data_IF_658933204565
#
_entry.id   IF_658933204565
#
_cell.length_a   1.000
_cell.length_b   1.000
_cell.length_c   1.000
_cell.angle_alpha   90.00
_cell.angle_beta   90.00
_cell.angle_gamma   90.00
#
_symmetry.space_group_name_H-M   'P 1'
#
loop_
_entity.id
_entity.type
_entity.pdbx_description
1 polymer ?
#
# COMPACT_ATOMS: atom_id res chain seq x y z
N UNK A 1 -29.35 -27.61 10.92
CA UNK A 1 -28.40 -25.97 11.07
C UNK A 1 -27.43 -25.95 9.85
N UNK A 2 -27.95 -24.92 8.82
CA UNK A 2 -26.99 -25.26 7.81
C UNK A 2 -25.33 -24.23 8.00
N UNK A 3 -25.09 -24.79 6.94
CA UNK A 3 -22.78 -24.56 7.48
C UNK A 3 -22.96 -23.35 6.01
N UNK A 4 -21.96 -22.61 6.16
CA UNK A 4 -21.95 -21.64 5.17
C UNK A 4 -21.23 -22.16 3.92
N UNK A 5 -21.49 -21.63 2.67
CA UNK A 5 -20.60 -22.51 1.73
C UNK A 5 -19.69 -22.43 1.55
N UNK A 6 -18.90 -21.26 1.73
CA UNK A 6 -17.28 -21.22 2.02
C UNK A 6 -16.79 -22.21 3.44
N UNK A 7 -17.40 -22.48 4.23
CA UNK A 7 -16.97 -22.77 6.03
C UNK A 7 -16.36 -21.78 6.22
N UNK A 8 -14.98 -21.09 5.47
CA UNK A 8 -14.45 -20.19 6.31
C UNK A 8 -14.17 -19.17 4.99
N UNK A 9 -14.10 -17.95 5.32
CA UNK A 9 -14.13 -16.85 4.32
C UNK A 9 -12.84 -16.41 3.32
N UNK A 10 -12.61 -15.90 2.56
CA UNK A 10 -11.48 -15.67 2.12
C UNK A 10 -10.51 -14.46 3.04
N UNK A 11 -9.52 -15.57 3.25
CA UNK A 11 -8.53 -14.85 3.75
C UNK A 11 -7.79 -13.91 3.45
N UNK A 12 -7.47 -12.39 3.92
CA UNK A 12 -6.69 -11.57 3.22
C UNK A 12 -5.66 -10.95 4.15
N UNK A 13 -4.76 -10.35 4.30
CA UNK A 13 -3.71 -10.23 4.91
C UNK A 13 -3.02 -8.66 4.60
N UNK A 14 -2.67 -7.40 5.30
CA UNK A 14 -2.01 -6.54 4.63
C UNK A 14 -0.92 -6.02 6.06
N UNK A 15 -0.70 -7.15 6.60
CA UNK A 15 1.10 -6.34 7.35
C UNK A 15 2.56 -6.55 6.47
N UNK A 16 2.76 -5.44 6.35
CA UNK A 16 3.85 -5.45 5.48
C UNK A 16 5.40 -5.78 6.06
N UNK A 17 5.45 -5.66 7.62
CA UNK A 17 6.31 -6.63 8.43
C UNK A 17 7.11 -7.67 8.28
N UNK A 18 8.16 -8.23 8.15
CA UNK A 18 8.81 -9.53 7.84
C UNK A 18 8.27 -10.89 8.76
N UNK A 19 7.55 -10.53 9.77
CA UNK A 19 6.53 -11.25 10.84
C UNK A 19 5.24 -11.38 10.03
N UNK A 20 4.93 -10.38 9.26
CA UNK A 20 3.59 -10.19 8.81
C UNK A 20 3.42 -11.18 7.77
N UNK A 21 4.49 -10.56 6.84
CA UNK A 21 4.74 -11.54 5.70
C UNK A 21 4.75 -12.77 5.63
N UNK A 22 5.48 -13.42 6.81
CA UNK A 22 5.33 -14.35 7.26
C UNK A 22 4.09 -15.68 7.52
N UNK A 23 3.19 -14.50 8.32
CA UNK A 23 2.18 -15.19 8.76
C UNK A 23 1.20 -15.41 7.33
N UNK A 24 1.03 -14.20 6.52
CA UNK A 24 0.34 -14.36 4.82
C UNK A 24 0.64 -15.45 4.37
N UNK A 25 2.18 -15.51 4.22
CA UNK A 25 2.50 -16.58 3.28
C UNK A 25 1.85 -18.16 3.80
N UNK A 26 1.84 -17.98 5.01
CA UNK A 26 1.04 -19.40 6.33
C UNK A 26 -0.66 -19.10 5.91
N UNK A 27 -1.27 -18.16 5.70
CA UNK A 27 -2.29 -18.32 5.87
C UNK A 27 -3.64 -18.04 4.99
N UNK A 28 -2.57 -16.62 4.27
CA UNK A 28 -3.69 -15.94 3.53
C UNK A 28 -3.99 -16.11 2.04
N UNK A 29 -5.37 -16.22 1.06
CA UNK A 29 -5.34 -16.36 0.04
C UNK A 29 -5.34 -15.16 -0.18
N UNK A 30 -5.46 -13.68 -0.40
CA UNK A 30 -5.02 -12.47 -0.95
C UNK A 30 -4.04 -11.60 0.44
N UNK A 31 -3.42 -10.97 -0.39
CA UNK A 31 -2.47 -9.98 0.57
C UNK A 31 -2.55 -8.32 -0.18
N UNK A 32 -2.64 -7.60 0.60
CA UNK A 32 -3.15 -6.12 0.23
C UNK A 32 -1.36 -5.55 0.70
N UNK A 33 -0.56 -4.84 -0.13
CA UNK A 33 0.17 -4.21 -0.39
C UNK A 33 0.26 -3.03 -0.76
N UNK A 34 1.06 -1.99 -0.08
CA UNK A 34 1.36 -0.48 -0.40
C UNK A 34 2.87 -0.57 -1.00
N UNK A 35 2.95 -0.74 -2.29
CA UNK A 35 4.56 -0.45 -3.13
C UNK A 35 4.24 0.65 -4.23
N UNK A 36 5.21 1.76 -3.86
CA UNK A 36 5.50 2.97 -3.86
C UNK A 36 5.71 2.66 -5.73
N UNK A 37 6.60 1.53 -6.06
CA UNK A 37 6.80 1.04 -7.30
C UNK A 37 6.70 -0.05 -8.12
N UNK A 38 7.04 -0.49 -9.25
CA UNK A 38 6.76 -1.62 -10.09
C UNK A 38 8.03 -2.60 -9.51
N UNK A 39 9.25 -1.78 -9.31
CA UNK A 39 10.33 -2.55 -8.95
C UNK A 39 10.68 -2.94 -7.49
N UNK A 40 9.57 -2.34 -6.58
CA UNK A 40 9.60 -2.75 -5.23
C UNK A 40 8.45 -3.51 -5.07
N UNK A 41 7.53 -3.30 -6.10
CA UNK A 41 6.36 -4.40 -6.34
C UNK A 41 6.61 -5.79 -6.43
N UNK A 42 7.56 -5.42 -7.09
CA UNK A 42 8.44 -6.94 -7.89
C UNK A 42 9.01 -8.07 -6.69
N UNK A 43 9.91 -7.11 -6.14
CA UNK A 43 10.78 -7.81 -4.84
C UNK A 43 9.65 -8.09 -3.72
N UNK A 44 8.25 -7.35 -3.33
CA UNK A 44 7.57 -7.86 -2.72
C UNK A 44 6.73 -8.89 -2.59
N UNK A 45 6.27 -9.20 -3.87
CA UNK A 45 6.04 -10.41 -4.48
C UNK A 45 6.28 -11.29 -4.39
N UNK A 46 7.47 -11.52 -5.09
CA UNK A 46 8.74 -12.13 -5.24
C UNK A 46 9.14 -12.77 -3.47
N UNK A 47 9.07 -11.84 -2.47
CA UNK A 47 9.31 -12.55 -1.38
C UNK A 47 8.59 -13.06 -0.32
N UNK A 48 6.94 -12.77 -0.62
CA UNK A 48 5.92 -13.25 -0.29
C UNK A 48 5.35 -14.74 -1.18
N UNK A 49 5.89 -15.31 -2.12
CA UNK A 49 6.03 -16.17 -3.22
C UNK A 49 7.27 -17.17 -2.17
N UNK A 50 8.03 -16.59 -2.40
CA UNK A 50 9.08 -17.52 -1.73
C UNK A 50 8.44 -18.21 -0.24
N UNK A 51 8.30 -17.37 0.56
CA UNK A 51 8.00 -17.93 1.71
C UNK A 51 6.69 -18.61 1.86
N UNK A 52 5.81 -18.40 0.68
CA UNK A 52 4.35 -19.23 0.56
C UNK A 52 5.11 -20.78 -0.02
N UNK A 53 6.02 -21.02 -0.48
CA UNK A 53 6.84 -22.19 -1.12
C UNK A 53 7.57 -22.66 -0.05
N UNK A 54 8.02 -22.04 0.96
CA UNK A 54 8.94 -22.40 2.52
C UNK A 54 8.24 -23.09 3.32
N UNK A 55 6.27 -22.48 3.62
CA UNK A 55 5.69 -22.83 3.77
C UNK A 55 4.95 -23.92 3.69
N UNK A 56 5.28 -24.71 2.50
CA UNK A 56 4.81 -26.08 1.86
C UNK A 56 3.56 -25.60 0.90
N UNK A 57 3.14 -24.25 0.55
CA UNK A 57 2.14 -23.91 -0.42
C UNK A 57 2.52 -23.45 -1.44
N UNK A 58 1.46 -23.36 -2.74
CA UNK A 58 1.52 -23.40 -4.25
C UNK A 58 1.94 -21.37 -4.04
N UNK A 59 3.19 -21.12 -4.10
CA UNK A 59 3.53 -19.47 -4.45
C UNK A 59 2.55 -18.32 -5.22
N UNK A 60 1.53 -19.92 -6.13
CA UNK A 60 0.30 -18.86 -6.90
C UNK A 60 -0.89 -18.90 -6.38
N UNK A 61 -1.29 -19.42 -5.56
CA UNK A 61 -2.47 -19.70 -4.26
C UNK A 61 -2.83 -18.60 -3.74
N UNK A 62 -1.53 -17.16 -3.37
CA UNK A 62 -2.19 -16.07 -2.96
C UNK A 62 -2.19 -15.08 -3.85
N UNK A 63 -3.61 -14.28 -4.58
CA UNK A 63 -3.62 -13.30 -4.94
C UNK A 63 -2.79 -11.95 -4.34
N UNK A 64 -1.97 -10.91 -5.09
CA UNK A 64 -1.29 -9.96 -4.37
C UNK A 64 -1.81 -8.87 -5.06
N UNK A 65 -2.81 -8.16 -4.27
CA UNK A 65 -2.90 -6.51 -4.61
C UNK A 65 -2.68 -5.46 -4.20
N UNK A 66 -1.78 -4.48 -5.13
CA UNK A 66 -1.09 -3.24 -4.41
C UNK A 66 -2.24 -2.26 -4.72
N UNK A 67 -1.91 -1.52 -3.47
CA UNK A 67 -3.51 -0.24 -3.64
C UNK A 67 -2.16 1.14 -4.62
N UNK A 68 -3.56 1.26 -5.45
CA UNK A 68 -3.55 2.47 -6.01
C UNK A 68 -4.64 3.45 -6.34
N UNK A 69 -4.39 4.95 -6.66
CA UNK A 69 -5.62 5.69 -6.71
C UNK A 69 -5.88 6.05 -7.92
N UNK A 70 -6.43 5.73 -8.58
CA UNK A 70 -6.92 6.24 -9.91
C UNK A 70 -7.74 7.65 -10.16
N UNK A 71 -7.47 8.35 -10.79
CA UNK A 71 -8.45 9.63 -11.68
C UNK A 71 -7.81 9.78 -12.89
N UNK A 72 -9.40 9.01 -13.28
CA UNK A 72 -9.65 8.92 -15.02
C UNK A 72 -10.52 9.93 -15.48
N UNK A 73 -10.69 10.25 -16.86
CA UNK A 73 -11.35 11.35 -17.29
C UNK A 73 -11.34 10.73 -18.75
N UNK A 74 -12.24 11.53 -19.50
CA UNK A 74 -12.30 11.09 -21.50
C UNK A 74 -11.19 11.40 -21.75
N UNK A 75 -10.48 12.53 -21.66
CA UNK A 75 -9.43 13.27 -22.17
C UNK A 75 -8.43 12.90 -20.73
N UNK A 76 -7.17 12.92 -20.80
CA UNK A 76 -6.04 13.43 -19.93
C UNK A 76 -6.01 15.11 -19.24
N UNK A 77 -6.71 16.15 -20.27
CA UNK A 77 -6.91 17.32 -20.00
C UNK A 77 -8.09 17.10 -18.78
N UNK A 78 -9.04 16.06 -18.78
CA UNK A 78 -10.06 15.97 -17.90
C UNK A 78 -9.42 15.42 -16.92
N UNK A 79 -9.07 14.40 -16.89
CA UNK A 79 -8.43 13.96 -15.57
C UNK A 79 -7.86 14.72 -14.73
N UNK A 80 -6.66 15.52 -16.09
CA UNK A 80 -5.38 16.51 -15.10
C UNK A 80 -6.41 17.53 -14.19
N UNK A 81 -7.80 18.34 -15.20
CA UNK A 81 -8.55 18.87 -14.06
C UNK A 81 -9.03 18.37 -12.90
N UNK A 82 -9.62 17.57 -13.14
CA UNK A 82 -10.29 16.86 -12.12
C UNK A 82 -9.52 16.22 -10.64
N UNK A 83 -8.07 16.29 -11.11
CA UNK A 83 -7.02 15.78 -9.97
C UNK A 83 -6.77 17.61 -9.20
N UNK A 84 -6.68 18.57 -10.31
CA UNK A 84 -6.47 19.65 -9.89
C UNK A 84 -7.44 20.18 -9.06
N UNK A 85 -8.95 19.74 -8.82
CA UNK A 85 -9.91 20.22 -8.37
C UNK A 85 -9.77 19.16 -6.96
N UNK A 86 -9.96 18.09 -6.99
CA UNK A 86 -9.35 17.17 -5.65
C UNK A 86 -8.43 17.74 -5.11
N UNK A 87 -6.98 18.16 -5.75
CA UNK A 87 -6.13 18.49 -4.38
C UNK A 87 -6.88 19.53 -3.80
N UNK A 88 -7.53 20.64 -4.74
CA UNK A 88 -7.79 21.96 -3.84
C UNK A 88 -9.01 21.43 -2.58
N UNK A 89 -9.33 20.35 -2.41
CA UNK A 89 -9.97 20.27 -1.35
C UNK A 89 -9.37 19.24 -0.41
N UNK A 90 -7.71 19.18 -0.25
CA UNK A 90 -6.83 17.99 0.89
C UNK A 90 -7.06 19.16 1.56
N UNK A 91 -7.17 18.37 3.12
CA UNK A 91 -6.37 18.89 4.20
C UNK A 91 -5.66 18.42 4.79
N UNK A 92 -4.37 19.38 4.72
CA UNK A 92 -3.32 19.36 5.19
C UNK A 92 -2.82 18.59 6.64
N UNK A 93 -3.98 19.15 7.70
CA UNK A 93 -4.32 18.93 8.97
C UNK A 93 -4.32 17.23 8.72
N UNK A 94 -5.38 16.86 8.58
CA UNK A 94 -6.14 15.34 8.02
C UNK A 94 -4.88 14.81 7.51
N UNK A 95 -3.95 15.15 6.52
CA UNK A 95 -3.10 14.28 5.97
C UNK A 95 -1.78 14.17 7.01
N UNK A 96 -1.36 15.39 8.05
CA UNK A 96 -0.71 14.37 8.95
C UNK A 96 -1.36 13.85 10.54
N UNK A 97 -2.62 14.38 10.60
CA UNK A 97 -3.25 12.90 11.26
C UNK A 97 -2.82 11.96 11.50
N UNK A 98 -3.54 11.61 9.62
CA UNK A 98 -3.54 10.31 9.55
C UNK A 98 -2.05 9.63 9.03
N UNK A 99 -1.18 10.56 8.98
CA UNK A 99 0.44 9.89 8.86
C UNK A 99 0.90 9.89 10.05
N UNK A 100 1.01 10.55 11.52
CA UNK A 100 1.31 10.24 12.62
C UNK A 100 0.57 8.86 13.44
N UNK A 101 -0.91 8.51 13.08
CA UNK A 101 -1.55 7.11 13.39
C UNK A 101 -0.70 6.34 12.75
N UNK A 102 -0.38 5.99 11.51
CA UNK A 102 0.64 5.36 10.64
C UNK A 102 1.77 4.87 11.18
N UNK A 103 2.69 5.77 11.36
CA UNK A 103 3.79 5.80 12.07
C UNK A 103 3.95 6.36 13.73
N UNK A 104 3.30 6.33 14.23
CA UNK A 104 3.44 6.32 15.42
C UNK A 104 3.97 7.88 16.15
N UNK A 105 4.55 8.47 14.99
CA UNK A 105 5.15 9.31 15.24
C UNK A 105 3.71 10.42 15.08
N UNK A 106 3.73 11.79 16.38
CA UNK A 106 2.97 13.13 16.45
C UNK A 106 4.02 14.11 15.21
N UNK A 107 3.08 13.90 14.19
CA UNK A 107 3.42 15.50 13.19
C UNK A 107 2.76 16.32 13.18
N UNK A 108 2.32 17.10 14.11
CA UNK A 108 1.24 18.18 14.92
C UNK A 108 2.40 19.87 14.88
N UNK A 109 3.29 19.69 15.08
CA UNK A 109 4.70 20.65 15.02
C UNK A 109 5.85 20.92 13.85
N UNK A 110 5.61 19.63 12.90
CA UNK A 110 6.44 19.98 11.60
C UNK A 110 6.05 21.40 10.97
N UNK A 111 6.73 21.90 10.13
CA UNK A 111 6.93 23.31 9.53
C UNK A 111 6.85 22.20 7.92
N UNK A 112 5.78 22.85 7.26
CA UNK A 112 4.90 22.67 6.17
C UNK A 112 6.30 23.00 5.17
N UNK A 113 7.46 23.45 5.12
CA UNK A 113 8.37 23.68 4.80
C UNK A 113 9.69 22.83 4.88
N UNK A 114 9.48 21.89 5.76
CA UNK A 114 10.94 21.36 6.55
C UNK A 114 10.38 20.02 5.84
N UNK A 115 11.22 19.38 5.31
CA UNK A 115 11.66 18.06 5.26
C UNK A 115 11.17 16.73 6.22
N UNK A 116 9.78 16.04 6.38
CA UNK A 116 10.32 15.09 7.12
C UNK A 116 11.46 14.63 7.54
N UNK A 117 11.93 14.67 8.78
CA UNK A 117 12.79 14.14 9.27
C UNK A 117 12.80 12.69 8.91
N UNK A 118 13.85 12.03 8.02
CA UNK A 118 14.29 10.73 7.54
C UNK A 118 14.24 10.19 8.71
N UNK A 119 12.97 9.52 9.61
CA UNK A 119 13.14 8.61 10.48
C UNK A 119 14.47 7.57 10.37
N UNK A 120 15.53 7.77 11.09
CA UNK A 120 16.53 6.85 11.66
C UNK A 120 15.87 5.35 10.72
N UNK A 121 16.63 4.76 10.26
CA UNK A 121 15.90 3.13 10.06
C UNK A 121 16.25 2.39 11.08
N UNK A 122 15.03 2.59 11.63
CA UNK A 122 14.81 0.82 12.51
C UNK A 122 15.13 -0.25 11.41
N UNK A 123 16.08 -0.98 12.05
CA UNK A 123 16.42 -2.16 11.04
C UNK A 123 15.81 -3.29 10.14
N UNK A 124 15.23 -2.08 8.88
CA UNK A 124 13.53 -2.87 8.92
C UNK A 124 13.87 -1.75 7.05
N UNK A 125 13.99 -0.51 6.89
CA UNK A 125 13.94 -0.34 5.47
C UNK A 125 14.85 0.79 5.17
N UNK A 126 16.46 0.27 4.74
CA UNK A 126 16.97 1.15 3.87
C UNK A 126 16.26 1.33 2.16
N UNK A 127 15.33 2.32 1.84
CA UNK A 127 14.91 2.96 0.58
C UNK A 127 14.72 4.29 0.54
N UNK A 128 15.43 5.44 0.21
CA UNK A 128 14.99 6.63 0.01
C UNK A 128 13.45 7.31 -1.37
N UNK A 129 12.57 7.07 -0.88
CA UNK A 129 11.76 7.78 -1.75
C UNK A 129 10.97 9.19 -1.16
N UNK A 130 10.74 9.98 -1.96
CA UNK A 130 9.73 11.12 -1.67
C UNK A 130 8.50 10.56 -2.04
N UNK A 131 7.86 10.62 -1.03
CA UNK A 131 6.39 10.37 -0.94
C UNK A 131 5.43 10.76 -2.15
N UNK A 132 5.52 10.12 -3.21
CA UNK A 132 4.39 10.56 -4.28
C UNK A 132 3.27 9.04 -4.00
N UNK A 133 2.39 9.95 -3.86
CA UNK A 133 1.51 8.97 -3.95
C UNK A 133 1.10 8.15 -5.35
N UNK A 134 0.79 6.75 -5.47
CA UNK A 134 0.72 6.02 -6.29
C UNK A 134 -0.38 6.76 -7.25
N UNK A 135 -0.92 7.76 -7.52
CA UNK A 135 -1.69 8.35 -8.42
C UNK A 135 -1.55 8.22 -9.51
N UNK A 136 -2.56 7.07 -10.36
CA UNK A 136 -2.65 7.35 -12.02
C UNK A 136 -3.53 7.74 -12.32
N UNK A 137 -2.86 9.14 -12.84
CA UNK A 137 -3.97 9.77 -14.17
C UNK A 137 -3.83 9.26 -15.66
N UNK A 138 -5.07 9.30 -15.95
CA UNK A 138 -5.20 8.54 -17.11
C UNK A 138 -6.59 8.73 -17.78
N UNK A 139 -6.82 8.73 -19.33
CA UNK A 139 -7.79 8.78 -20.19
C UNK A 139 -8.37 7.17 -20.47
N UNK A 140 -9.00 6.85 -21.08
CA UNK A 140 -10.33 5.96 -21.05
C UNK A 140 -9.42 5.90 -22.79
N UNK A 141 -8.36 5.28 -23.44
CA UNK A 141 -8.13 5.24 -24.63
C UNK A 141 -6.58 4.12 -24.70
#
# INVERSE_FOLDING_TARGET
MNRPPQRTPVLYQAGASSRGKQFAASHAECVFVASPSKSALKKTVADIRRRAQEAGRDPHSILIFNMQTAIVGETDKAAQAKWQEYKSYTSYEGALALISGWTGSILASTSRTKCLPIQKPTRFNRSSTRFRPPILIASGR
#
